data_IF_783445520116
#
_entry.id   IF_783445520116
#
_cell.length_a   1.000
_cell.length_b   1.000
_cell.length_c   1.000
_cell.angle_alpha   90.00
_cell.angle_beta   90.00
_cell.angle_gamma   90.00
#
_symmetry.space_group_name_H-M   'P 1'
#
loop_
_entity.id
_entity.type
_entity.pdbx_description
1 polymer ?
#
# COMPACT_ATOMS: atom_id res chain seq x y z
N UNK A 1 61.16 -10.08 -37.34
CA UNK A 1 60.42 -10.74 -38.33
C UNK A 1 58.96 -10.73 -38.69
N UNK A 2 58.32 -9.46 -38.53
CA UNK A 2 57.04 -9.04 -39.59
C UNK A 2 55.84 -10.41 -38.48
N UNK A 3 55.01 -10.21 -37.88
CA UNK A 3 53.67 -9.15 -38.03
C UNK A 3 52.80 -9.63 -39.44
N UNK A 4 51.81 -9.59 -39.13
CA UNK A 4 50.42 -9.20 -39.51
C UNK A 4 49.47 -10.09 -38.86
N UNK A 5 48.48 -9.02 -38.15
CA UNK A 5 47.53 -8.15 -38.56
C UNK A 5 46.13 -8.82 -39.24
N UNK A 6 45.31 -8.92 -39.20
CA UNK A 6 43.52 -9.07 -39.83
C UNK A 6 43.14 -7.94 -39.18
N UNK A 7 42.29 -7.57 -39.81
CA UNK A 7 41.77 -6.10 -39.71
C UNK A 7 39.92 -6.97 -39.92
N UNK A 8 39.35 -5.59 -39.06
CA UNK A 8 37.82 -4.95 -39.15
C UNK A 8 37.01 -5.53 -40.01
N UNK A 9 36.06 -6.03 -40.20
CA UNK A 9 34.57 -5.80 -40.39
C UNK A 9 33.68 -5.75 -40.00
N UNK A 10 32.64 -4.65 -39.88
CA UNK A 10 31.54 -4.51 -38.92
C UNK A 10 30.41 -4.44 -40.59
N UNK A 11 29.29 -5.62 -40.31
CA UNK A 11 28.34 -5.69 -41.34
C UNK A 11 27.41 -5.69 -40.32
N UNK A 12 26.67 -4.87 -40.79
CA UNK A 12 24.65 -4.15 -40.29
C UNK A 12 24.12 -5.73 -40.58
N UNK A 13 23.41 -6.11 -40.40
CA UNK A 13 22.25 -7.05 -40.78
C UNK A 13 20.55 -6.26 -40.54
N UNK A 14 20.61 -5.33 -41.29
CA UNK A 14 19.09 -4.52 -40.96
C UNK A 14 18.51 -5.51 -41.54
N UNK A 15 17.44 -5.81 -41.17
CA UNK A 15 16.26 -6.61 -41.85
C UNK A 15 15.14 -6.39 -41.62
N UNK A 16 14.36 -5.56 -42.42
CA UNK A 16 12.84 -4.62 -42.15
C UNK A 16 11.65 -5.48 -41.94
N UNK A 17 10.93 -5.41 -41.07
CA UNK A 17 9.27 -5.56 -41.35
C UNK A 17 8.90 -4.45 -41.15
N UNK A 18 8.43 -3.76 -41.49
CA UNK A 18 7.67 -2.43 -42.05
C UNK A 18 5.98 -2.91 -41.83
N UNK A 19 5.35 -2.83 -41.03
CA UNK A 19 3.44 -2.23 -40.62
C UNK A 19 3.25 -1.10 -39.93
N UNK A 20 3.20 -0.63 -41.48
CA UNK A 20 2.57 1.08 -41.38
C UNK A 20 1.08 1.28 -40.55
N UNK A 21 1.00 2.02 -40.18
CA UNK A 21 -0.50 2.78 -39.25
C UNK A 21 -0.04 4.21 -39.27
N UNK A 22 -0.41 5.23 -39.47
CA UNK A 22 -0.79 6.36 -39.58
C UNK A 22 -0.69 7.11 -38.58
N UNK A 23 -0.08 7.84 -37.79
CA UNK A 23 -0.35 9.08 -37.11
C UNK A 23 -0.78 10.31 -37.36
N UNK A 24 -2.07 10.42 -37.00
CA UNK A 24 -2.33 11.86 -37.41
C UNK A 24 -1.98 12.38 -35.85
N UNK A 25 -1.39 13.43 -36.28
CA UNK A 25 -0.96 14.79 -35.16
C UNK A 25 -1.77 15.97 -35.40
N UNK A 26 -2.41 16.30 -34.14
CA UNK A 26 -3.15 17.74 -33.66
C UNK A 26 -1.59 18.69 -33.46
N UNK A 27 -1.60 19.49 -34.40
CA UNK A 27 -0.97 20.23 -34.41
C UNK A 27 -1.84 21.35 -33.46
N UNK A 28 -1.75 22.23 -32.77
CA UNK A 28 -2.67 23.43 -31.87
C UNK A 28 -2.57 24.61 -33.27
N UNK A 29 -3.37 25.26 -33.51
CA UNK A 29 -3.23 26.80 -34.24
C UNK A 29 -4.34 27.11 -33.56
N UNK A 30 -3.83 28.84 -32.86
CA UNK A 30 -4.67 29.87 -32.28
C UNK A 30 -5.64 30.51 -33.54
N UNK A 31 -6.76 31.24 -33.10
CA UNK A 31 -7.07 31.74 -33.30
C UNK A 31 -8.87 31.87 -34.03
N UNK A 32 -9.91 32.52 -33.26
CA UNK A 32 -11.06 33.40 -33.70
C UNK A 32 -11.76 33.33 -32.74
N UNK A 33 -12.48 34.27 -31.97
CA UNK A 33 -13.52 35.13 -31.52
C UNK A 33 -13.91 35.71 -32.49
N UNK A 34 -15.29 35.32 -33.22
CA UNK A 34 -16.15 36.59 -32.30
C UNK A 34 -17.53 35.76 -32.09
N UNK A 35 -18.56 35.92 -31.41
CA UNK A 35 -19.73 36.85 -31.27
C UNK A 35 -20.59 36.87 -30.00
N UNK A 36 -20.39 38.25 -29.67
CA UNK A 36 -21.55 38.41 -28.31
C UNK A 36 -22.90 38.79 -29.17
N UNK A 37 -23.75 38.13 -28.12
CA UNK A 37 -25.29 38.11 -28.89
C UNK A 37 -25.78 38.34 -27.34
N UNK A 38 -26.46 39.28 -26.35
CA UNK A 38 -27.12 39.39 -25.31
C UNK A 38 -28.39 39.34 -25.63
N UNK A 39 -29.02 38.71 -24.14
CA UNK A 39 -30.62 39.14 -23.96
C UNK A 39 -31.15 38.02 -22.67
N UNK A 40 -30.95 38.91 -21.17
CA UNK A 40 -32.46 39.23 -20.76
C UNK A 40 -32.32 37.67 -19.61
N UNK A 41 -32.32 38.07 -18.61
CA UNK A 41 -32.87 37.82 -17.18
C UNK A 41 -34.51 36.81 -17.73
N UNK A 42 -34.57 36.06 -16.36
CA UNK A 42 -36.07 35.34 -15.85
C UNK A 42 -35.30 34.88 -14.55
N UNK A 43 -35.80 35.38 -12.77
CA UNK A 43 -35.21 34.99 -11.88
C UNK A 43 -35.42 33.86 -11.85
N UNK A 44 -34.71 32.66 -10.90
CA UNK A 44 -35.50 31.28 -10.24
C UNK A 44 -34.60 31.56 -9.32
N UNK A 45 -35.34 31.52 -7.94
CA UNK A 45 -34.77 31.48 -6.68
C UNK A 45 -34.64 30.14 -6.10
N UNK A 46 -33.45 30.32 -5.62
CA UNK A 46 -32.84 29.56 -4.37
C UNK A 46 -32.94 27.55 -4.82
N UNK A 47 -32.17 26.92 -4.81
CA UNK A 47 -31.50 26.11 -3.82
C UNK A 47 -30.21 26.19 -4.14
N UNK A 48 -29.92 26.57 -2.87
CA UNK A 48 -28.84 26.90 -2.01
C UNK A 48 -28.14 25.31 -1.28
N UNK A 49 -28.13 24.27 -1.96
CA UNK A 49 -27.79 23.34 -1.65
C UNK A 49 -26.14 23.14 -1.99
N UNK A 50 -25.09 23.25 -1.75
CA UNK A 50 -23.77 22.92 -2.08
C UNK A 50 -24.20 21.26 -1.45
N UNK A 51 -23.34 20.55 -2.07
CA UNK A 51 -22.88 19.33 -1.43
C UNK A 51 -22.06 19.46 -0.78
N UNK A 52 -22.23 18.97 0.34
CA UNK A 52 -20.73 18.16 1.59
C UNK A 52 -19.91 18.05 0.44
N UNK A 53 -19.08 18.90 1.25
CA UNK A 53 -17.77 18.28 0.44
C UNK A 53 -17.47 16.99 0.98
N UNK A 54 -17.37 15.92 -0.08
CA UNK A 54 -17.50 14.50 -0.08
C UNK A 54 -15.95 14.53 -0.89
N UNK A 55 -15.25 14.23 0.10
CA UNK A 55 -13.63 13.67 0.12
C UNK A 55 -13.70 12.20 -1.43
N UNK A 56 -13.77 12.87 -2.47
CA UNK A 56 -13.69 11.86 -3.65
C UNK A 56 -12.31 11.15 -3.74
N UNK A 57 -12.18 9.84 -2.95
CA UNK A 57 -11.32 8.82 -2.85
C UNK A 57 -11.25 8.05 -3.85
N UNK A 58 -10.38 8.38 -5.40
CA UNK A 58 -10.11 6.93 -6.40
C UNK A 58 -10.27 5.95 -5.76
N UNK A 59 -10.94 4.90 -6.13
CA UNK A 59 -11.22 3.58 -5.87
C UNK A 59 -9.83 2.96 -6.03
N UNK A 60 -8.69 3.33 -6.80
CA UNK A 60 -8.01 2.62 -6.70
C UNK A 60 -6.79 3.27 -5.44
N UNK A 61 -6.77 4.24 -4.74
CA UNK A 61 -6.63 4.65 -3.86
C UNK A 61 -6.92 4.68 -2.27
N UNK A 62 -8.30 3.35 -2.35
CA UNK A 62 -9.00 3.67 -1.42
C UNK A 62 -8.24 2.85 -0.14
N UNK A 63 -7.25 1.98 -0.74
CA UNK A 63 -6.25 1.25 0.03
C UNK A 63 -5.36 1.61 0.94
N UNK A 64 -4.55 2.71 -0.15
CA UNK A 64 -3.25 3.90 0.72
C UNK A 64 -4.06 4.48 1.53
N UNK A 65 -4.95 5.49 1.10
CA UNK A 65 -6.21 5.82 2.22
C UNK A 65 -6.66 5.69 3.76
N UNK A 66 -6.75 4.19 3.36
CA UNK A 66 -7.81 3.76 4.19
C UNK A 66 -6.22 3.32 5.36
N UNK A 67 -5.12 3.63 5.29
CA UNK A 67 -3.78 3.05 5.53
C UNK A 67 -3.54 3.90 6.76
N UNK A 68 -4.25 4.88 6.52
CA UNK A 68 -3.83 6.57 7.55
C UNK A 68 -4.62 6.14 8.91
N UNK A 69 -5.03 5.10 8.82
CA UNK A 69 -6.27 5.30 10.38
C UNK A 69 -6.36 4.02 10.85
N UNK A 70 -6.21 4.15 12.24
CA UNK A 70 -7.00 3.13 13.11
C UNK A 70 -8.07 2.23 13.32
N UNK A 71 -8.15 1.70 12.76
CA UNK A 71 -9.55 0.93 12.74
C UNK A 71 -9.92 0.08 13.32
N UNK A 72 -11.07 0.17 14.03
CA UNK A 72 -11.42 -0.32 15.33
C UNK A 72 -13.44 -0.98 14.23
N UNK A 73 -13.69 -2.44 14.44
CA UNK A 73 -14.87 -3.29 14.72
C UNK A 73 -16.01 -2.64 14.60
N UNK A 74 -16.89 -2.45 14.81
CA UNK A 74 -17.89 -2.09 15.30
C UNK A 74 -19.26 -2.21 14.67
N UNK A 75 -19.47 -3.30 13.40
CA UNK A 75 -20.50 -4.01 13.49
C UNK A 75 -19.85 -4.79 11.86
N UNK A 76 -20.56 -5.82 12.33
CA UNK A 76 -20.89 -6.94 11.16
C UNK A 76 -22.19 -7.47 10.84
N UNK A 77 -22.03 -7.10 9.58
CA UNK A 77 -23.63 -7.97 8.52
C UNK A 77 -23.36 -9.17 7.88
N UNK A 78 -24.48 -10.25 8.52
CA UNK A 78 -23.96 -11.78 7.93
C UNK A 78 -24.75 -11.04 6.36
N UNK A 79 -25.00 -12.60 5.56
CA UNK A 79 -25.07 -12.40 3.64
C UNK A 79 -26.67 -12.36 4.42
N UNK A 80 -27.15 -12.74 5.33
CA UNK A 80 -29.15 -12.21 5.28
C UNK A 80 -28.83 -10.90 6.46
N UNK A 81 -28.51 -9.69 5.30
CA UNK A 81 -28.07 -8.52 6.16
C UNK A 81 -28.56 -8.62 7.72
N UNK A 82 -28.43 -9.07 8.75
CA UNK A 82 -28.68 -9.84 10.03
C UNK A 82 -27.23 -8.84 10.28
N UNK A 83 -27.51 -8.13 11.43
CA UNK A 83 -26.50 -7.50 12.25
C UNK A 83 -26.27 -8.81 13.30
N UNK A 84 -24.79 -9.36 13.24
CA UNK A 84 -23.86 -9.73 14.17
C UNK A 84 -23.57 -9.41 15.51
N UNK A 85 -23.80 -10.20 16.66
CA UNK A 85 -23.53 -9.63 17.82
C UNK A 85 -21.90 -9.80 18.00
N UNK A 86 -21.56 -8.40 18.17
CA UNK A 86 -20.17 -8.38 18.40
C UNK A 86 -19.52 -7.83 20.17
N UNK A 87 -20.88 -7.77 20.77
CA UNK A 87 -20.47 -7.12 21.21
C UNK A 87 -19.66 -7.67 22.62
N UNK A 88 -19.45 -9.28 22.85
CA UNK A 88 -18.76 -9.81 23.46
C UNK A 88 -17.41 -9.94 22.94
N UNK A 89 -17.29 -9.68 21.81
CA UNK A 89 -15.74 -9.95 21.52
C UNK A 89 -14.46 -9.18 21.94
N UNK A 90 -13.76 -9.56 22.43
CA UNK A 90 -12.02 -8.39 22.66
C UNK A 90 -12.43 -7.46 21.42
N UNK A 91 -11.90 -6.26 21.11
CA UNK A 91 -11.65 -5.37 20.77
C UNK A 91 -10.97 -5.87 19.55
N UNK A 92 -11.54 -5.93 18.58
CA UNK A 92 -10.84 -6.54 17.02
C UNK A 92 -10.39 -4.99 15.79
N UNK A 93 -9.23 -4.77 15.79
CA UNK A 93 -8.83 -3.58 15.02
C UNK A 93 -8.36 -4.10 13.69
N UNK A 94 -7.88 -3.36 12.67
CA UNK A 94 -7.53 -3.33 11.16
C UNK A 94 -6.63 -2.37 10.87
N UNK A 95 -5.23 -3.15 10.23
CA UNK A 95 -4.27 -2.86 10.02
C UNK A 95 -4.12 -3.00 8.40
N UNK A 96 -4.06 -1.46 7.61
CA UNK A 96 -4.03 -2.30 5.71
C UNK A 96 -2.55 -1.79 5.43
N UNK A 97 -1.87 -2.48 4.60
CA UNK A 97 -0.73 -2.32 4.09
C UNK A 97 -0.71 -2.96 2.68
N UNK A 98 0.28 -2.67 2.02
CA UNK A 98 0.32 -2.52 0.29
C UNK A 98 -0.14 -3.58 0.12
N UNK A 99 0.05 -5.31 0.90
CA UNK A 99 0.08 -6.21 0.20
C UNK A 99 -0.61 -7.26 0.73
N UNK A 100 -1.10 -6.89 2.11
CA UNK A 100 -1.76 -6.98 3.02
C UNK A 100 -3.12 -6.59 4.16
N UNK A 101 -3.69 -7.23 4.67
CA UNK A 101 -4.74 -6.50 5.84
C UNK A 101 -4.40 -7.85 7.40
N UNK A 102 -3.85 -7.26 8.41
CA UNK A 102 -4.12 -7.49 9.86
C UNK A 102 -4.93 -7.15 10.17
N UNK A 103 -5.49 -8.02 11.31
CA UNK A 103 -6.58 -8.33 12.21
C UNK A 103 -5.91 -8.44 13.48
N UNK A 104 -5.84 -7.44 14.70
CA UNK A 104 -5.40 -8.03 15.62
C UNK A 104 -6.75 -7.93 16.87
N UNK A 105 -6.98 -9.25 17.80
CA UNK A 105 -7.45 -8.83 18.55
C UNK A 105 -7.16 -9.54 19.98
N UNK A 106 -6.94 -8.47 20.99
CA UNK A 106 -5.99 -9.40 21.77
C UNK A 106 -4.67 -9.60 21.29
N UNK A 107 -4.51 -10.90 21.95
CA UNK A 107 -2.92 -11.41 21.40
C UNK A 107 -2.95 -12.04 20.14
N UNK A 108 -4.35 -12.14 19.68
CA UNK A 108 -4.23 -12.53 18.59
C UNK A 108 -4.30 -12.00 17.30
N UNK A 109 -3.19 -12.71 16.42
CA UNK A 109 -3.26 -11.83 14.96
C UNK A 109 -3.43 -12.68 13.87
N UNK A 110 -4.09 -12.01 12.86
CA UNK A 110 -4.79 -12.69 11.85
C UNK A 110 -3.87 -11.86 10.25
N UNK A 111 -3.89 -12.83 8.96
CA UNK A 111 -2.97 -12.23 8.35
C UNK A 111 -3.87 -12.59 7.00
N UNK A 112 -4.30 -11.51 6.09
CA UNK A 112 -4.45 -11.99 4.66
C UNK A 112 -3.27 -11.49 3.87
N UNK A 113 -2.49 -11.83 3.17
CA UNK A 113 -1.87 -11.67 2.26
C UNK A 113 -2.43 -11.56 0.63
N UNK A 114 -2.02 -10.65 -0.45
CA UNK A 114 -2.90 -10.29 -1.34
C UNK A 114 -1.67 -10.84 -2.05
N UNK A 115 -2.46 -11.71 -3.26
CA UNK A 115 -1.04 -12.10 -4.09
C UNK A 115 -1.30 -11.73 -5.52
N UNK A 116 -2.09 -10.36 -5.57
CA UNK A 116 -1.61 -9.78 -6.95
C UNK A 116 -0.75 -7.79 -6.81
N UNK A 117 -0.33 -7.91 -8.06
CA UNK A 117 0.51 -6.63 -8.04
C UNK A 117 -0.75 -5.89 -8.69
N UNK A 118 -1.34 -5.75 -7.91
CA UNK A 118 -2.63 -4.49 -8.60
C UNK A 118 -3.64 -4.28 -7.35
N UNK A 119 -3.29 -2.94 -7.02
CA UNK A 119 -4.35 -2.46 -6.11
C UNK A 119 -5.30 -2.42 -7.07
N UNK A 120 -6.60 -1.82 -6.13
CA UNK A 120 -8.04 -2.24 -6.55
C UNK A 120 -8.80 -1.52 -7.34
N UNK A 121 -9.42 -1.67 -8.85
CA UNK A 121 -10.46 -1.90 -7.88
C UNK A 121 -11.02 -3.80 -8.32
N UNK A 122 -10.03 -4.83 -8.13
CA UNK A 122 -9.75 -6.14 -7.97
C UNK A 122 -10.38 -6.62 -6.67
N UNK A 123 -11.05 -7.76 -6.51
CA UNK A 123 -10.89 -8.62 -5.50
C UNK A 123 -9.94 -9.07 -4.82
N UNK A 124 -9.49 -8.84 -4.08
CA UNK A 124 -7.91 -9.38 -3.10
C UNK A 124 -8.22 -11.23 -3.04
N UNK A 125 -7.68 -12.11 -3.69
CA UNK A 125 -7.76 -13.37 -3.18
C UNK A 125 -7.08 -13.43 -2.33
N UNK A 126 -6.99 -14.06 -0.51
CA UNK A 126 -6.05 -14.31 0.10
C UNK A 126 -6.76 -15.55 0.85
N UNK A 127 -6.04 -16.64 1.82
CA UNK A 127 -6.24 -16.80 2.99
C UNK A 127 -5.87 -16.27 4.49
N UNK A 128 -6.74 -16.40 5.09
CA UNK A 128 -6.98 -15.73 6.27
C UNK A 128 -5.98 -16.92 7.15
N UNK A 129 -4.05 -16.62 7.35
CA UNK A 129 -3.54 -16.95 8.35
C UNK A 129 -3.49 -16.14 9.77
N UNK A 130 -3.26 -17.07 10.97
CA UNK A 130 -3.26 -16.83 12.36
C UNK A 130 -1.64 -16.69 12.28
N UNK A 131 -1.14 -15.57 12.36
CA UNK A 131 0.10 -15.10 13.02
C UNK A 131 0.70 -15.37 14.37
N UNK A 132 1.63 -15.87 14.53
CA UNK A 132 2.48 -16.28 15.95
C UNK A 132 2.15 -15.36 16.86
N UNK A 133 1.33 -15.51 18.24
CA UNK A 133 1.10 -14.90 19.25
C UNK A 133 2.47 -13.90 19.56
N UNK A 134 2.37 -13.08 19.88
CA UNK A 134 3.86 -12.21 20.33
C UNK A 134 3.45 -12.08 21.40
N UNK A 135 2.48 -12.04 22.41
CA UNK A 135 2.84 -12.12 23.55
C UNK A 135 3.52 -13.24 24.21
N UNK A 136 4.40 -13.19 25.60
CA UNK A 136 4.57 -13.94 26.18
C UNK A 136 3.53 -14.68 27.19
N UNK A 137 3.56 -15.62 27.02
CA UNK A 137 2.79 -16.98 27.90
C UNK A 137 3.27 -16.62 29.16
N UNK A 138 4.09 -16.01 29.94
CA UNK A 138 4.54 -15.71 31.25
C UNK A 138 3.38 -16.20 32.19
N UNK A 139 3.14 -17.55 32.87
CA UNK A 139 2.79 -17.83 34.36
C UNK A 139 1.50 -17.03 34.58
N UNK A 140 0.58 -17.61 33.43
CA UNK A 140 -0.59 -17.43 34.19
C UNK A 140 -1.97 -18.92 33.78
N UNK A 141 -2.41 -19.60 35.04
CA UNK A 141 -2.74 -20.82 34.14
C UNK A 141 -4.53 -20.42 33.59
N UNK A 142 -5.00 -19.29 34.27
CA UNK A 142 -6.21 -18.61 33.46
C UNK A 142 -5.46 -17.72 32.34
N UNK A 143 -5.36 -18.66 31.17
CA UNK A 143 -4.65 -18.22 30.23
C UNK A 143 -5.82 -17.97 29.11
N UNK A 144 -5.98 -16.39 28.97
CA UNK A 144 -6.92 -15.53 28.01
C UNK A 144 -7.06 -15.67 26.93
N UNK A 145 -6.87 -17.00 26.27
CA UNK A 145 -7.15 -17.37 24.80
C UNK A 145 -8.46 -16.65 24.68
N UNK A 146 -8.71 -16.43 23.31
CA UNK A 146 -9.98 -16.25 23.10
C UNK A 146 -10.63 -17.39 22.69
N UNK A 147 -12.13 -17.94 23.44
CA UNK A 147 -12.43 -18.84 22.58
C UNK A 147 -12.78 -18.70 21.31
N UNK A 148 -13.00 -19.90 20.50
CA UNK A 148 -12.77 -20.01 19.40
C UNK A 148 -13.96 -19.69 18.83
N UNK A 149 -15.24 -19.24 19.07
CA UNK A 149 -16.38 -19.02 18.46
C UNK A 149 -16.44 -17.24 18.98
N UNK A 150 -15.95 -16.64 19.26
CA UNK A 150 -15.36 -15.29 20.01
C UNK A 150 -14.49 -14.90 19.28
N UNK A 151 -13.84 -15.70 18.42
CA UNK A 151 -12.45 -14.89 17.67
C UNK A 151 -12.78 -14.47 16.87
N UNK A 152 -12.15 -13.63 15.81
CA UNK A 152 -12.37 -13.26 14.81
C UNK A 152 -12.34 -14.22 13.40
N UNK A 153 -11.54 -15.17 13.59
CA UNK A 153 -11.91 -16.15 11.91
C UNK A 153 -13.09 -16.75 12.44
N UNK A 154 -13.81 -16.81 13.69
CA UNK A 154 -15.39 -17.53 13.07
C UNK A 154 -16.18 -16.59 12.37
N UNK A 155 -15.91 -15.65 12.24
CA UNK A 155 -16.37 -14.27 11.38
C UNK A 155 -16.35 -14.44 9.74
N UNK A 156 -15.09 -15.19 9.53
CA UNK A 156 -14.83 -15.49 8.26
C UNK A 156 -16.02 -16.89 7.78
N UNK A 157 -16.03 -17.23 6.05
CA UNK A 157 -16.51 -18.34 6.02
C UNK A 157 -15.45 -19.25 5.93
N UNK A 158 -15.77 -20.63 6.22
CA UNK A 158 -14.77 -21.78 6.20
C UNK A 158 -13.50 -21.95 5.25
N UNK A 159 -14.28 -21.61 3.47
CA UNK A 159 -13.67 -21.57 2.56
C UNK A 159 -12.74 -20.93 2.38
N UNK A 160 -11.69 -21.57 1.80
CA UNK A 160 -10.60 -20.70 1.16
C UNK A 160 -10.90 -21.02 -0.62
N UNK A 161 -10.44 -19.70 -1.33
CA UNK A 161 -9.99 -18.26 -0.75
C UNK A 161 -10.99 -17.62 -0.66
N UNK A 162 -10.70 -16.69 0.01
CA UNK A 162 -11.85 -15.60 0.33
C UNK A 162 -11.57 -14.18 -0.47
N UNK A 163 -12.73 -13.54 -1.15
CA UNK A 163 -12.12 -12.37 -2.09
C UNK A 163 -13.01 -11.38 -1.10
N UNK A 164 -12.43 -10.07 -1.03
CA UNK A 164 -12.80 -9.09 -0.54
C UNK A 164 -12.59 -7.70 -1.21
N UNK A 165 -13.67 -6.69 -1.05
CA UNK A 165 -13.44 -5.46 -1.17
C UNK A 165 -13.56 -4.03 -0.03
N UNK A 166 -12.92 -3.26 -0.55
CA UNK A 166 -13.00 -1.76 0.51
C UNK A 166 -13.64 -0.69 0.04
N UNK A 167 -15.12 -0.12 0.54
CA UNK A 167 -15.60 0.85 0.40
C UNK A 167 -15.76 1.92 1.38
N UNK A 168 -15.67 2.96 1.03
CA UNK A 168 -15.82 3.94 1.75
C UNK A 168 -17.54 4.68 2.03
N UNK A 169 -17.65 4.73 3.55
CA UNK A 169 -19.07 4.76 4.04
C UNK A 169 -19.00 5.77 4.03
N UNK A 170 -20.40 6.79 4.05
CA UNK A 170 -20.25 8.30 4.71
C UNK A 170 -20.27 8.67 5.97
N UNK A 171 -19.69 9.39 6.29
CA UNK A 171 -19.29 9.86 7.85
C UNK A 171 -20.98 9.63 8.40
N UNK A 172 -21.89 9.68 8.99
CA UNK A 172 -22.94 10.19 9.28
C UNK A 172 -22.95 11.13 10.39
N UNK A 173 -23.02 12.65 9.39
CA UNK A 173 -23.07 13.79 10.77
C UNK A 173 -24.42 13.87 12.00
N UNK A 174 -23.93 12.58 12.71
CA UNK A 174 -24.81 13.01 14.07
C UNK A 174 -25.04 14.35 14.57
N UNK A 175 -26.55 14.53 14.09
CA UNK A 175 -27.08 16.05 14.57
C UNK A 175 -26.41 16.59 15.85
N UNK A 176 -26.09 17.55 15.61
CA UNK A 176 -25.80 19.15 16.42
C UNK A 176 -24.96 20.13 15.85
N UNK A 177 -25.55 21.16 15.64
CA UNK A 177 -25.25 22.37 15.05
C UNK A 177 -24.04 23.02 15.20
N UNK A 178 -23.01 23.47 14.40
CA UNK A 178 -22.25 24.28 14.40
C UNK A 178 -20.50 24.05 14.95
N UNK A 179 -20.13 23.17 14.41
CA UNK A 179 -18.79 23.46 14.51
C UNK A 179 -18.07 23.04 13.62
N UNK A 180 -17.72 23.81 12.86
CA UNK A 180 -16.35 23.64 11.56
C UNK A 180 -15.53 22.74 12.00
N UNK A 181 -15.40 21.50 12.33
CA UNK A 181 -14.16 20.54 13.06
C UNK A 181 -13.75 20.42 11.41
N UNK A 182 -12.74 20.40 11.64
CA UNK A 182 -11.71 20.05 10.85
C UNK A 182 -11.76 18.49 10.03
N UNK A 183 -12.13 18.18 8.51
CA UNK A 183 -12.54 17.09 7.94
C UNK A 183 -11.72 16.24 8.06
N UNK A 184 -10.64 16.22 8.35
CA UNK A 184 -9.69 15.30 8.83
C UNK A 184 -9.46 14.56 9.97
N UNK A 185 -9.88 15.48 10.78
CA UNK A 185 -10.02 15.07 12.08
C UNK A 185 -11.35 13.66 12.46
N UNK A 186 -12.26 13.89 12.16
CA UNK A 186 -13.29 13.20 11.84
C UNK A 186 -13.63 11.97 11.82
N UNK A 187 -14.39 11.20 12.31
CA UNK A 187 -14.07 9.31 13.03
C UNK A 187 -14.58 9.36 11.38
N UNK A 188 -13.63 8.15 9.92
CA UNK A 188 -14.48 7.74 9.07
C UNK A 188 -15.10 6.09 9.27
N UNK A 189 -15.39 6.00 8.44
CA UNK A 189 -15.80 4.69 8.15
C UNK A 189 -15.58 4.03 7.55
N UNK A 190 -15.24 2.56 7.12
CA UNK A 190 -14.86 1.62 6.19
C UNK A 190 -15.54 0.46 6.07
N UNK A 191 -16.03 0.02 5.22
CA UNK A 191 -16.32 -1.04 4.92
C UNK A 191 -15.92 -2.74 4.22
N UNK A 192 -15.79 -3.53 4.73
CA UNK A 192 -14.69 -4.63 3.99
C UNK A 192 -15.75 -5.81 3.82
N UNK A 193 -16.04 -5.60 2.61
CA UNK A 193 -17.00 -6.29 2.17
C UNK A 193 -16.32 -7.98 1.62
N UNK A 194 -17.11 -9.04 2.06
CA UNK A 194 -16.22 -10.76 1.79
C UNK A 194 -17.44 -10.48 0.50
N UNK A 195 -16.79 -11.51 -0.32
CA UNK A 195 -17.84 -12.44 -1.38
C UNK A 195 -17.95 -13.14 -0.86
N UNK A 196 -19.59 -13.71 -1.06
CA UNK A 196 -20.09 -14.81 -0.16
C UNK A 196 -19.97 -15.15 1.41
N UNK A 197 -19.79 -14.01 2.02
CA UNK A 197 -19.39 -13.61 3.39
C UNK A 197 -20.17 -12.52 3.85
N UNK A 198 -19.50 -12.45 5.37
CA UNK A 198 -19.93 -11.42 6.03
C UNK A 198 -19.09 -9.80 5.56
N UNK A 199 -19.89 -8.39 5.82
CA UNK A 199 -19.51 -7.56 5.80
C UNK A 199 -19.28 -6.65 6.96
N UNK A 200 -17.95 -6.36 7.20
CA UNK A 200 -17.40 -5.64 8.35
C UNK A 200 -17.48 -4.45 8.38
N UNK A 201 -17.35 -3.48 9.15
CA UNK A 201 -17.76 -1.94 9.29
C UNK A 201 -17.08 -1.77 10.34
N UNK A 202 -16.03 -0.88 10.48
CA UNK A 202 -15.08 -0.41 10.75
C UNK A 202 -15.32 1.25 10.74
N UNK A 203 -15.04 1.70 11.96
CA UNK A 203 -14.64 2.84 12.57
C UNK A 203 -13.42 3.20 12.70
N UNK A 204 -12.93 4.81 12.07
CA UNK A 204 -11.08 5.10 12.05
C UNK A 204 -10.91 5.75 12.48
N UNK A 205 -10.02 6.52 13.36
CA UNK A 205 -9.43 7.59 13.69
C UNK A 205 -7.81 7.74 12.84
N UNK A 206 -7.65 9.09 12.73
CA UNK A 206 -6.61 8.87 12.28
C UNK A 206 -5.23 9.05 12.95
N UNK A 207 -4.19 8.40 12.20
CA UNK A 207 -3.37 8.11 13.34
C UNK A 207 -2.30 9.48 13.73
N UNK A 208 -2.07 9.95 14.92
CA UNK A 208 -1.30 10.85 15.60
C UNK A 208 0.00 10.69 14.64
N UNK A 209 0.04 12.19 13.25
CA UNK A 209 1.33 11.70 12.74
C UNK A 209 2.52 12.78 13.58
N UNK A 210 3.84 12.25 13.58
CA UNK A 210 4.71 12.74 13.94
C UNK A 210 5.18 13.48 12.88
N UNK A 211 5.77 14.38 12.68
CA UNK A 211 6.49 15.70 11.53
C UNK A 211 7.74 14.78 11.46
N UNK A 212 7.97 14.42 10.38
CA UNK A 212 9.51 13.78 10.07
C UNK A 212 10.37 14.85 10.45
N UNK A 213 11.52 14.35 11.28
CA UNK A 213 12.43 15.25 11.38
C UNK A 213 13.51 15.04 9.93
N UNK A 214 13.51 15.70 9.13
CA UNK A 214 14.40 16.12 7.68
C UNK A 214 13.30 16.53 6.45
N UNK A 215 13.78 16.49 5.50
CA UNK A 215 13.50 16.63 4.09
C UNK A 215 11.49 15.97 4.18
N UNK A 216 10.51 16.61 3.92
CA UNK A 216 9.37 15.27 3.63
C UNK A 216 9.78 14.89 2.44
N UNK A 217 9.66 13.29 2.75
CA UNK A 217 9.55 12.13 1.44
C UNK A 217 7.72 12.50 0.89
N UNK A 218 7.97 12.97 -0.58
CA UNK A 218 6.87 12.95 -1.47
C UNK A 218 6.72 11.69 -2.44
N UNK A 219 5.80 11.41 -2.71
CA UNK A 219 5.88 10.61 -3.97
C UNK A 219 6.87 11.23 -4.96
N UNK A 220 6.42 12.63 -5.47
CA UNK A 220 7.25 13.37 -6.63
C UNK A 220 8.72 13.52 -6.45
N UNK A 221 9.36 13.56 -4.83
CA UNK A 221 10.37 13.33 -4.52
C UNK A 221 11.07 11.81 -5.13
N UNK A 222 10.45 10.47 -4.64
CA UNK A 222 10.88 9.32 -4.71
C UNK A 222 10.81 9.28 -6.24
N UNK A 223 10.03 9.45 -6.88
CA UNK A 223 10.01 9.54 -8.70
C UNK A 223 11.06 9.88 -9.19
N UNK A 224 11.22 11.13 -9.10
CA UNK A 224 12.17 12.04 -9.57
C UNK A 224 13.42 12.02 -9.62
N UNK A 225 13.87 11.09 -8.87
CA UNK A 225 15.63 10.10 -9.11
C UNK A 225 15.61 8.87 -8.54
N UNK A 226 16.53 8.58 -9.68
CA UNK A 226 17.13 6.63 -8.78
C UNK A 226 17.88 6.76 -7.83
N UNK A 227 17.47 6.13 -7.03
CA UNK A 227 18.32 5.82 -5.38
C UNK A 227 19.10 4.81 -5.79
N UNK A 228 20.39 5.37 -4.40
CA UNK A 228 22.02 4.40 -4.59
C UNK A 228 21.62 3.80 -3.20
N UNK A 229 21.24 3.35 -2.85
CA UNK A 229 21.88 2.43 -1.54
C UNK A 229 23.77 3.09 -1.05
N UNK A 230 23.27 3.65 -0.39
CA UNK A 230 25.12 4.38 0.07
C UNK A 230 25.63 3.50 1.48
N UNK A 231 24.55 3.77 2.23
CA UNK A 231 24.94 2.91 3.36
C UNK A 231 23.57 1.93 4.13
N UNK A 232 23.88 0.91 5.25
CA UNK A 232 22.61 0.07 5.60
C UNK A 232 23.15 -0.09 7.20
N UNK A 233 22.27 0.27 7.95
CA UNK A 233 22.44 0.01 9.34
C UNK A 233 21.36 -0.76 9.96
N UNK A 234 21.70 -1.51 11.16
CA UNK A 234 20.38 -2.72 11.61
C UNK A 234 20.35 -1.52 12.88
N UNK A 235 19.06 -1.58 13.29
CA UNK A 235 18.59 -0.54 14.33
C UNK A 235 17.97 -1.73 15.41
N UNK A 236 18.69 -1.37 16.58
CA UNK A 236 18.45 -2.52 17.63
C UNK A 236 18.33 -1.40 18.96
N UNK A 237 17.48 -1.73 19.99
CA UNK A 237 16.96 -1.09 21.60
C UNK A 237 17.87 -1.63 22.53
N UNK A 238 18.81 -1.33 23.26
CA UNK A 238 19.93 -1.61 24.31
C UNK A 238 18.77 -2.12 25.39
N UNK A 239 19.04 -2.46 26.55
CA UNK A 239 18.13 -3.41 27.60
C UNK A 239 17.96 -1.82 28.37
N UNK A 240 17.98 -0.77 27.97
CA UNK A 240 17.67 0.79 28.47
C UNK A 240 16.92 1.39 27.67
N UNK A 241 16.24 0.76 26.66
CA UNK A 241 15.54 1.45 25.22
C UNK A 241 16.42 2.46 24.64
N UNK A 242 17.46 2.59 24.69
CA UNK A 242 18.40 3.08 23.32
C UNK A 242 18.81 2.82 21.94
N UNK A 243 18.68 3.61 21.54
CA UNK A 243 18.70 3.39 19.80
C UNK A 243 20.25 2.57 19.42
N UNK A 244 20.45 1.31 19.31
CA UNK A 244 21.59 1.27 18.40
C UNK A 244 21.58 1.03 17.39
N UNK A 245 22.83 1.76 16.68
CA UNK A 245 22.64 1.17 14.99
C UNK A 245 24.23 1.06 14.85
N UNK A 246 24.33 -0.52 14.28
CA UNK A 246 24.88 -1.34 13.72
C UNK A 246 24.68 -1.42 12.03
N UNK A 247 26.37 -1.00 11.44
CA UNK A 247 26.44 -1.02 10.66
C UNK A 247 26.02 -2.20 9.93
N UNK A 248 25.68 -2.61 9.16
CA UNK A 248 25.18 -3.85 8.10
C UNK A 248 26.23 -3.69 6.92
N UNK A 249 27.50 -4.25 7.21
CA UNK A 249 28.61 -4.20 5.92
C UNK A 249 28.40 -4.99 4.82
N UNK A 250 29.44 -4.43 3.95
CA UNK A 250 29.52 -5.13 2.70
C UNK A 250 28.03 -5.62 1.91
N UNK A 251 27.12 -4.61 1.84
CA UNK A 251 26.00 -4.19 1.25
C UNK A 251 26.35 -3.75 -0.59
N UNK A 252 27.51 -2.70 -0.35
CA UNK A 252 28.22 -2.26 -0.97
C UNK A 252 29.11 -2.57 -1.72
N UNK A 253 28.89 -3.05 -3.69
CA UNK A 253 30.02 -3.29 -4.22
C UNK A 253 29.73 -2.39 -5.38
N UNK A 254 30.96 -2.31 -5.70
CA UNK A 254 30.93 -1.28 -7.10
C UNK A 254 30.38 -1.96 -8.43
N UNK A 255 30.90 -3.46 -8.59
CA UNK A 255 30.01 -4.13 -9.87
C UNK A 255 28.81 -4.74 -9.68
N UNK A 256 27.94 -4.24 -8.24
CA UNK A 256 26.44 -4.73 -7.64
C UNK A 256 26.18 -3.46 -6.92
N UNK A 257 26.00 -2.37 -7.51
CA UNK A 257 24.72 -1.33 -6.79
C UNK A 257 23.38 -1.78 -6.68
N UNK A 258 23.93 -1.48 -4.98
CA UNK A 258 22.00 -1.74 -4.80
C UNK A 258 21.47 0.04 -4.99
N UNK A 259 19.89 -0.11 -6.35
CA UNK A 259 19.31 0.71 -6.21
C UNK A 259 17.56 0.62 -6.14
N UNK A 260 17.20 1.56 -5.81
CA UNK A 260 15.71 1.23 -6.10
C UNK A 260 14.80 2.81 -6.79
N UNK A 261 13.70 2.53 -7.41
CA UNK A 261 12.84 3.36 -8.28
C UNK A 261 11.63 3.43 -7.77
N UNK A 262 10.83 4.58 -8.17
CA UNK A 262 9.78 4.60 -7.67
C UNK A 262 8.93 4.76 -8.93
N UNK A 263 7.75 4.34 -8.78
CA UNK A 263 6.59 4.92 -10.08
C UNK A 263 5.28 4.74 -9.52
N UNK A 264 4.75 5.61 -9.95
CA UNK A 264 2.96 5.87 -9.67
C UNK A 264 2.33 5.49 -11.21
N UNK A 265 1.65 4.93 -10.99
CA UNK A 265 0.51 4.78 -12.26
C UNK A 265 -0.87 5.38 -11.79
N UNK A 266 -1.95 5.98 -12.68
CA UNK A 266 -3.46 5.83 -12.24
C UNK A 266 -4.18 5.09 -11.07
N UNK A 267 -3.51 3.74 -11.17
CA UNK A 267 -4.12 2.50 -10.20
C UNK A 267 -3.31 2.45 -8.87
N UNK A 268 -2.11 2.56 -9.10
CA UNK A 268 -1.31 1.82 -8.36
C UNK A 268 0.30 2.39 -7.93
N UNK A 269 1.16 2.01 -6.99
CA UNK A 269 2.12 2.90 -6.65
C UNK A 269 3.06 1.79 -6.71
N UNK A 270 4.60 1.30 -7.19
CA UNK A 270 5.46 0.72 -7.26
C UNK A 270 7.05 1.16 -7.02
N UNK A 271 7.75 0.18 -6.28
CA UNK A 271 9.01 0.33 -5.12
C UNK A 271 9.66 -0.78 -6.14
N UNK A 272 10.78 -0.56 -7.61
CA UNK A 272 12.10 -1.84 -7.83
C UNK A 272 13.10 -1.36 -7.05
N UNK A 273 13.93 -2.34 -6.86
CA UNK A 273 14.65 -3.07 -6.23
C UNK A 273 15.62 -3.30 -7.44
N UNK A 274 16.68 -3.28 -7.49
CA UNK A 274 17.71 -4.19 -8.09
C UNK A 274 19.40 -4.38 -6.70
N UNK A 275 19.93 -5.54 -7.39
CA UNK A 275 21.23 -5.02 -6.78
C UNK A 275 22.35 -5.21 -8.12
N UNK A 276 21.69 -4.85 -9.16
CA UNK A 276 22.74 -5.18 -10.41
C UNK A 276 22.78 -6.60 -11.48
N UNK A 277 21.82 -7.65 -10.89
CA UNK A 277 21.76 -8.76 -10.97
C UNK A 277 20.26 -8.96 -11.41
N UNK A 278 19.70 -9.25 -10.18
CA UNK A 278 18.04 -9.41 -10.10
C UNK A 278 17.21 -8.24 -9.89
N UNK A 279 16.09 -7.97 -10.33
CA UNK A 279 15.11 -6.93 -9.95
C UNK A 279 14.18 -7.44 -9.47
N UNK A 280 13.67 -6.53 -8.00
CA UNK A 280 12.50 -6.93 -7.46
C UNK A 280 11.55 -6.12 -7.43
N UNK A 281 10.21 -6.30 -7.47
CA UNK A 281 9.72 -4.62 -7.69
C UNK A 281 8.09 -5.44 -6.10
N UNK A 282 7.45 -4.10 -5.90
CA UNK A 282 6.61 -4.70 -4.72
C UNK A 282 5.73 -3.11 -4.81
N UNK A 283 4.49 -3.58 -4.20
CA UNK A 283 3.47 -2.25 -4.43
C UNK A 283 3.95 -1.30 -2.79
N UNK A 284 4.31 -0.24 -3.29
CA UNK A 284 4.16 0.92 -1.62
C UNK A 284 2.71 1.85 -1.14
N UNK A 285 2.94 2.54 0.05
CA UNK A 285 2.27 3.52 0.50
C UNK A 285 3.01 4.08 1.03
N UNK A 286 3.12 5.27 0.81
CA UNK A 286 3.52 6.89 1.10
C UNK A 286 2.31 7.46 2.29
N UNK A 287 2.69 7.40 3.43
CA UNK A 287 1.79 8.32 4.40
C UNK A 287 1.90 9.44 5.01
N UNK A 288 0.93 10.00 5.20
CA UNK A 288 0.99 11.44 5.45
C UNK A 288 2.08 11.92 6.24
N UNK A 289 2.89 10.88 7.43
CA UNK A 289 3.84 11.13 7.89
C UNK A 289 5.32 10.35 7.56
N UNK A 290 5.25 10.60 6.14
CA UNK A 290 6.43 10.10 5.38
C UNK A 290 6.99 8.53 5.77
N UNK A 291 6.29 8.18 6.13
CA UNK A 291 6.15 6.03 6.31
C UNK A 291 5.72 5.69 4.87
N UNK A 292 7.11 5.51 4.55
CA UNK A 292 7.39 4.12 3.25
C UNK A 292 6.91 2.91 4.03
N UNK A 293 5.99 2.47 3.64
CA UNK A 293 5.34 1.05 3.29
C UNK A 293 5.31 -0.16 2.07
N UNK A 294 6.22 -0.67 2.47
CA UNK A 294 6.88 -1.31 1.40
C UNK A 294 5.59 -3.29 1.43
N UNK A 295 4.64 -3.79 0.16
CA UNK A 295 4.69 -4.54 0.25
C UNK A 295 5.18 -6.05 0.34
N UNK A 296 4.40 -7.23 -0.47
CA UNK A 296 5.21 -8.24 -0.75
C UNK A 296 6.21 -7.95 -2.00
N UNK A 297 7.17 -8.52 -1.55
CA UNK A 297 8.18 -8.46 -2.80
C UNK A 297 8.62 -9.80 -3.54
N UNK A 298 8.48 -9.38 -4.99
CA UNK A 298 8.44 -10.25 -6.03
C UNK A 298 10.10 -10.59 -6.37
N UNK A 299 10.93 -11.11 -6.87
CA UNK A 299 11.91 -11.38 -7.54
C UNK A 299 12.33 -11.91 -8.48
N UNK A 300 12.74 -11.48 -9.40
CA UNK A 300 14.06 -12.26 -9.72
C UNK A 300 14.79 -13.43 -9.46
N UNK A 301 14.98 -14.71 -9.73
CA UNK A 301 16.16 -15.52 -8.98
C UNK A 301 17.12 -16.10 -9.78
N UNK A 302 17.96 -15.25 -11.04
CA UNK A 302 19.20 -15.68 -11.46
C UNK A 302 20.56 -15.66 -10.90
N UNK A 303 21.45 -16.68 -11.42
CA UNK A 303 22.78 -16.90 -10.42
C UNK A 303 23.52 -15.66 -10.67
N UNK A 304 24.16 -14.88 -10.09
CA UNK A 304 24.55 -13.87 -9.85
C UNK A 304 26.49 -13.83 -9.87
N UNK A 305 26.82 -15.31 -9.51
CA UNK A 305 27.89 -15.39 -9.48
C UNK A 305 27.98 -15.30 -7.42
N UNK A 306 29.48 -15.55 -7.09
CA UNK A 306 29.55 -16.03 -5.53
C UNK A 306 29.04 -14.44 -4.87
N UNK A 307 29.90 -13.12 -5.10
CA UNK A 307 29.37 -11.85 -4.71
C UNK A 307 28.08 -11.47 -4.60
N UNK A 308 27.41 -11.80 -5.67
CA UNK A 308 26.20 -11.19 -6.36
C UNK A 308 24.84 -12.14 -5.81
N UNK A 309 25.48 -13.16 -5.38
CA UNK A 309 24.29 -14.31 -4.94
C UNK A 309 24.13 -13.92 -2.91
N UNK A 310 25.61 -13.66 -3.00
CA UNK A 310 25.62 -13.22 -1.21
C UNK A 310 24.97 -11.74 -1.17
N UNK A 311 24.79 -10.90 -1.70
CA UNK A 311 23.88 -9.50 -1.85
C UNK A 311 22.52 -9.89 -1.65
N UNK A 312 22.58 -10.82 -2.41
CA UNK A 312 21.09 -11.32 -3.16
C UNK A 312 20.12 -11.42 -1.67
N UNK A 313 21.19 -12.75 -0.76
CA UNK A 313 20.78 -13.09 0.11
C UNK A 313 20.35 -12.25 0.98
N UNK A 314 21.23 -11.43 1.36
CA UNK A 314 20.94 -10.51 2.53
C UNK A 314 20.28 -9.34 2.58
N UNK A 315 19.93 -8.91 1.09
CA UNK A 315 18.57 -8.11 0.82
C UNK A 315 17.83 -8.63 1.28
N UNK A 316 17.43 -10.34 0.62
CA UNK A 316 16.43 -10.80 0.93
C UNK A 316 15.91 -11.44 2.07
N UNK A 317 16.71 -11.93 3.01
CA UNK A 317 16.74 -11.53 4.41
C UNK A 317 16.31 -10.12 5.16
N UNK A 318 16.61 -8.92 4.85
CA UNK A 318 15.92 -8.06 5.13
C UNK A 318 14.80 -7.66 5.00
N UNK A 319 14.13 -8.02 3.66
CA UNK A 319 13.01 -7.84 2.91
C UNK A 319 11.94 -8.90 4.11
N UNK A 320 12.37 -10.17 4.52
CA UNK A 320 11.86 -11.03 4.69
C UNK A 320 11.12 -10.49 6.42
N UNK A 321 12.31 -9.66 7.30
CA UNK A 321 12.34 -9.52 8.74
C UNK A 321 11.65 -8.33 9.14
N UNK A 322 10.99 -7.23 8.43
CA UNK A 322 10.47 -6.04 8.40
C UNK A 322 9.42 -5.95 7.97
N UNK A 323 8.63 -7.08 7.79
CA UNK A 323 6.71 -6.62 8.15
C UNK A 323 6.29 -6.49 9.72
N UNK A 324 6.44 -5.17 9.68
CA UNK A 324 5.78 -4.47 11.00
C UNK A 324 4.61 -4.01 10.86
#
# INVERSE_FOLDING_TARGET
MMLNRLILNRLTLSLLFAISFPLVGCQSTSALNPQQTTAINTPTIDDKSKPINELLIPESQVMQWSAHYDWQLVQVINQNDNIVDIANFTPITLQVAPSSISFYQGCEHYRMDFHSMSAPPYPYYSHLGKVPTTCSDDNNPNNTAIKEDKNIQSLFAKHAPIKLNFELLPTSNSTSETVSMDTQSAPKRLALNIENGNRFIFIGLTKPLIAPTGLPITNELLEQYDWQLVSAVSNAHDNKDQLIRKSLGNFYHPDHPISASFESWSDNQYASFSSGCNGSRAPYFLLNDSTLKVGIIISTVMGCGETGNRIETALFKLRLTHEV
#
